data_IF_565092490435
#
_entry.id   IF_565092490435
#
_cell.length_a   1.000
_cell.length_b   1.000
_cell.length_c   1.000
_cell.angle_alpha   90.00
_cell.angle_beta   90.00
_cell.angle_gamma   90.00
#
_symmetry.space_group_name_H-M   'P 1'
#
loop_
_entity.id
_entity.type
_entity.pdbx_description
1 polymer ?
#
# COMPACT_ATOMS: atom_id res chain seq x y z
N UNK A 1 9.49 25.37 -22.19
CA UNK A 1 9.28 24.22 -21.24
C UNK A 1 9.68 23.20 -21.97
N UNK A 2 10.60 22.42 -21.73
CA UNK A 2 10.98 20.91 -22.49
C UNK A 2 9.77 19.74 -22.38
N UNK A 3 9.62 18.95 -23.24
CA UNK A 3 9.05 17.60 -23.55
C UNK A 3 9.21 17.00 -21.89
N UNK A 4 10.00 16.80 -21.98
CA UNK A 4 11.08 16.55 -20.14
C UNK A 4 9.93 16.98 -18.82
N UNK A 5 10.13 18.43 -18.71
CA UNK A 5 9.56 19.28 -18.06
C UNK A 5 7.83 18.82 -17.98
N UNK A 6 7.06 18.70 -19.12
CA UNK A 6 5.58 18.33 -18.92
C UNK A 6 5.21 17.31 -18.71
N UNK A 7 6.31 16.07 -18.94
CA UNK A 7 6.00 14.57 -18.30
C UNK A 7 6.20 14.61 -16.72
N UNK A 8 7.56 15.34 -16.21
CA UNK A 8 7.32 15.48 -14.67
C UNK A 8 6.40 15.87 -13.98
N UNK A 9 5.72 17.56 -14.79
CA UNK A 9 4.57 17.52 -13.79
C UNK A 9 3.55 17.00 -13.92
N UNK A 10 3.06 16.46 -15.27
CA UNK A 10 2.15 15.33 -15.41
C UNK A 10 2.28 13.79 -14.49
N UNK A 11 3.17 13.79 -13.94
CA UNK A 11 3.38 12.38 -13.11
C UNK A 11 3.22 13.04 -11.66
N UNK A 12 3.86 14.16 -11.13
CA UNK A 12 3.88 14.69 -10.46
C UNK A 12 1.98 15.06 -9.63
N UNK A 13 1.35 15.28 -10.53
CA UNK A 13 -0.02 15.62 -10.46
C UNK A 13 -0.59 14.47 -10.42
N UNK A 14 -0.42 13.38 -10.96
CA UNK A 14 -1.19 11.94 -10.87
C UNK A 14 -0.50 11.36 -9.54
N UNK A 15 0.59 11.54 -9.19
CA UNK A 15 1.12 10.82 -8.20
C UNK A 15 0.37 11.43 -6.89
N UNK A 16 -0.08 13.24 -6.65
CA UNK A 16 -0.47 13.47 -5.61
C UNK A 16 -1.89 12.81 -5.35
N UNK A 17 -2.89 13.29 -6.63
CA UNK A 17 -4.06 12.63 -6.93
C UNK A 17 -4.40 11.39 -6.38
N UNK A 18 -3.22 10.61 -6.99
CA UNK A 18 -3.71 8.98 -6.57
C UNK A 18 -3.47 9.05 -4.84
N UNK A 19 -1.80 9.79 -4.31
CA UNK A 19 -2.35 9.72 -3.40
C UNK A 19 -3.17 10.17 -2.14
N UNK A 20 -3.92 11.19 -2.51
CA UNK A 20 -5.34 11.38 -1.61
C UNK A 20 -6.51 10.75 -2.30
N UNK A 21 -6.67 9.69 -3.11
CA UNK A 21 -7.42 9.00 -3.93
C UNK A 21 -7.06 7.53 -2.40
N UNK A 22 -6.20 7.28 -2.44
CA UNK A 22 -5.84 5.94 -1.65
C UNK A 22 -6.11 6.55 -0.48
N UNK A 23 -5.74 7.89 0.43
CA UNK A 23 -5.55 8.35 1.64
C UNK A 23 -6.95 8.42 1.80
N UNK A 24 -8.29 8.81 1.08
CA UNK A 24 -9.44 9.08 1.34
C UNK A 24 -10.29 7.58 0.92
N UNK A 25 -10.18 6.92 -0.01
CA UNK A 25 -10.89 5.51 -0.09
C UNK A 25 -10.47 4.24 0.49
N UNK A 26 -9.38 4.13 0.76
CA UNK A 26 -8.91 2.66 1.01
C UNK A 26 -9.41 1.69 1.52
N UNK A 27 -9.77 2.61 2.86
CA UNK A 27 -10.62 2.08 4.02
C UNK A 27 -11.84 1.48 3.54
N UNK A 28 -12.61 1.78 2.55
CA UNK A 28 -14.27 1.81 2.19
C UNK A 28 -14.01 0.18 1.37
N UNK A 29 -12.63 -0.23 0.66
CA UNK A 29 -12.57 -1.51 0.38
C UNK A 29 -12.07 -3.08 1.06
N UNK A 30 -13.71 -3.66 1.99
CA UNK A 30 -12.93 -4.66 2.44
C UNK A 30 -13.44 -5.99 1.53
N UNK A 31 -12.65 -6.89 2.42
CA UNK A 31 -11.64 -7.08 4.08
C UNK A 31 -10.52 -6.39 3.19
N UNK A 32 -10.05 -5.55 4.33
CA UNK A 32 -8.24 -4.58 4.05
C UNK A 32 -7.27 -5.87 4.17
N UNK A 33 -6.45 -5.14 3.69
CA UNK A 33 -4.91 -6.07 3.62
C UNK A 33 -5.32 -7.43 2.83
N UNK A 34 -5.97 -7.07 1.27
CA UNK A 34 -6.18 -8.31 0.57
C UNK A 34 -5.79 -8.17 -0.67
N UNK A 35 -5.63 -9.06 -1.52
CA UNK A 35 -5.95 -8.74 -3.15
C UNK A 35 -7.24 -8.24 -3.22
N UNK A 36 -8.24 -8.89 -3.26
CA UNK A 36 -9.23 -8.10 -3.50
C UNK A 36 -10.20 -7.22 -3.02
N UNK A 37 -9.24 -6.12 -1.74
CA UNK A 37 -9.39 -4.81 -2.11
C UNK A 37 -8.72 -3.74 -2.48
N UNK A 38 -7.23 -4.54 -2.91
CA UNK A 38 -7.00 -4.03 -4.16
C UNK A 38 -7.60 -3.97 -6.05
N UNK A 39 -8.15 -4.91 -5.85
CA UNK A 39 -9.03 -5.25 -7.26
C UNK A 39 -10.35 -4.68 -7.13
N UNK A 40 -10.89 -4.24 -6.24
CA UNK A 40 -12.24 -3.40 -5.51
C UNK A 40 -11.67 -2.03 -5.80
N UNK A 41 -11.13 -1.54 -5.14
CA UNK A 41 -10.04 -0.22 -5.74
C UNK A 41 -10.12 0.01 -7.05
N UNK A 42 -8.84 -0.58 -7.85
CA UNK A 42 -8.81 -0.57 -9.34
C UNK A 42 -9.80 -0.71 -10.30
N UNK A 43 -11.07 -1.57 -9.87
CA UNK A 43 -12.28 -1.80 -10.40
C UNK A 43 -12.97 -0.07 -10.41
N UNK A 44 -13.15 0.39 -8.98
CA UNK A 44 -13.85 1.50 -8.69
C UNK A 44 -13.22 2.20 -9.89
N UNK A 45 -11.58 2.54 -9.82
CA UNK A 45 -10.87 3.81 -10.22
C UNK A 45 -11.47 3.68 -11.43
N UNK A 46 -11.29 2.24 -12.46
CA UNK A 46 -11.78 1.83 -14.05
C UNK A 46 -12.84 2.94 -14.06
N UNK A 47 -14.27 2.50 -13.21
CA UNK A 47 -15.65 3.16 -13.25
C UNK A 47 -15.56 4.56 -13.15
N UNK A 48 -14.74 5.22 -12.28
CA UNK A 48 -14.58 6.71 -12.04
C UNK A 48 -13.88 7.22 -13.12
N UNK A 49 -12.98 6.49 -13.95
CA UNK A 49 -12.49 7.40 -15.10
C UNK A 49 -13.46 7.20 -16.71
N UNK A 50 -14.38 6.32 -16.44
CA UNK A 50 -15.70 6.27 -17.71
C UNK A 50 -15.77 5.18 -18.20
N UNK A 51 -14.79 4.19 -17.97
CA UNK A 51 -14.99 2.65 -18.01
C UNK A 51 -16.78 1.97 -17.91
N UNK A 52 -16.27 0.71 -18.46
CA UNK A 52 -17.76 -0.28 -18.13
C UNK A 52 -16.85 -1.36 -16.69
N UNK A 53 -18.12 -1.59 -16.28
CA UNK A 53 -17.73 -2.62 -14.87
C UNK A 53 -17.33 -4.15 -16.12
N UNK A 54 -17.46 -4.66 -17.21
CA UNK A 54 -17.31 -5.41 -17.90
C UNK A 54 -15.98 -6.21 -18.01
N UNK A 55 -15.85 -7.16 -17.65
CA UNK A 55 -13.92 -7.72 -17.56
C UNK A 55 -13.04 -7.36 -19.01
N UNK A 56 -14.11 -7.48 -20.10
CA UNK A 56 -12.93 -6.86 -21.00
C UNK A 56 -12.81 -5.53 -20.86
N UNK A 57 -13.25 -4.92 -20.62
CA UNK A 57 -12.94 -2.97 -20.19
C UNK A 57 -11.89 -3.11 -18.88
N UNK A 58 -12.22 -3.81 -17.88
CA UNK A 58 -11.34 -3.95 -16.98
C UNK A 58 -10.08 -4.23 -16.95
N UNK A 59 -9.70 -5.40 -18.23
CA UNK A 59 -8.79 -5.97 -18.40
C UNK A 59 -8.04 -4.63 -19.37
N UNK A 60 -8.77 -3.88 -20.59
CA UNK A 60 -8.04 -3.00 -20.91
C UNK A 60 -7.28 -1.83 -20.59
N UNK A 61 -8.28 -1.39 -18.94
CA UNK A 61 -7.57 -0.47 -17.86
C UNK A 61 -6.36 -1.33 -17.60
N UNK A 62 -6.18 -1.99 -16.94
CA UNK A 62 -5.23 -2.74 -16.15
C UNK A 62 -3.91 -3.16 -17.00
N UNK A 63 -4.16 -3.23 -18.10
CA UNK A 63 -3.21 -3.50 -19.79
C UNK A 63 -2.59 -1.88 -19.69
N UNK A 64 -3.51 -0.69 -19.76
CA UNK A 64 -3.13 0.28 -20.25
C UNK A 64 -2.27 1.22 -18.84
N UNK A 65 -3.10 0.79 -17.66
CA UNK A 65 -1.37 0.93 -16.77
C UNK A 65 -0.27 0.75 -16.87
N UNK A 66 -0.22 -0.96 -17.57
CA UNK A 66 1.33 -1.32 -17.74
C UNK A 66 1.73 -1.78 -16.05
N UNK A 67 2.81 -2.67 -16.11
CA UNK A 67 3.20 -3.47 -14.99
C UNK A 67 3.82 -2.53 -13.97
N UNK A 68 5.06 -0.99 -14.57
CA UNK A 68 5.42 -0.33 -13.55
C UNK A 68 4.57 0.41 -12.71
N UNK A 69 3.60 1.41 -13.36
CA UNK A 69 2.54 1.95 -12.92
C UNK A 69 1.62 0.96 -11.72
N UNK A 70 1.06 -0.06 -12.39
CA UNK A 70 0.40 -0.65 -11.72
C UNK A 70 1.42 -1.21 -10.31
N UNK A 71 2.33 -1.81 -9.71
CA UNK A 71 3.35 -1.97 -8.96
C UNK A 71 3.34 -0.61 -8.11
N UNK A 72 3.23 0.45 -8.76
CA UNK A 72 3.57 1.52 -8.11
C UNK A 72 2.43 2.07 -6.81
N UNK A 73 1.43 1.63 -7.74
CA UNK A 73 0.18 1.92 -7.34
C UNK A 73 -0.61 1.26 -6.22
N UNK A 74 0.12 0.01 -6.20
CA UNK A 74 -0.19 -1.18 -5.41
C UNK A 74 1.05 -1.06 -4.01
N UNK A 75 1.79 -0.41 -4.06
CA UNK A 75 2.62 -0.14 -2.97
C UNK A 75 1.70 0.97 -2.55
N UNK A 76 1.82 1.66 -3.20
CA UNK A 76 1.08 3.46 -1.99
C UNK A 76 -0.27 3.01 -1.59
N UNK A 77 -0.78 2.07 -2.20
CA UNK A 77 -2.31 1.48 -1.63
C UNK A 77 -1.82 0.67 0.14
N UNK A 78 -1.13 -0.24 -0.09
CA UNK A 78 -1.04 -1.04 1.16
C UNK A 78 0.29 -0.29 1.80
N UNK A 79 0.50 1.01 1.59
CA UNK A 79 1.79 1.29 2.63
C UNK A 79 0.37 2.10 3.67
N UNK A 80 1.52 2.24 4.88
CA UNK A 80 0.92 3.23 6.22
C UNK A 80 1.91 3.93 6.87
N UNK A 81 2.11 5.31 6.66
CA UNK A 81 2.88 5.48 7.64
C UNK A 81 2.12 6.55 8.09
N UNK A 82 2.76 6.12 9.90
CA UNK A 82 2.34 6.20 11.38
C UNK A 82 3.08 7.03 11.75
N UNK A 83 3.16 8.17 11.54
CA UNK A 83 4.44 9.43 12.18
C UNK A 83 4.32 9.65 14.06
N UNK A 84 3.14 9.09 14.43
CA UNK A 84 2.92 9.11 16.05
C UNK A 84 3.53 8.29 16.45
N UNK A 85 4.16 6.65 15.70
CA UNK A 85 4.63 5.50 16.00
C UNK A 85 6.30 5.59 15.60
N UNK A 86 6.52 6.72 14.23
CA UNK A 86 7.34 6.40 13.73
C UNK A 86 7.83 5.43 12.88
N UNK A 87 6.62 4.83 12.60
CA UNK A 87 6.79 3.38 12.15
C UNK A 87 5.90 3.91 10.33
N UNK A 88 6.41 3.25 9.75
CA UNK A 88 6.40 2.69 8.28
C UNK A 88 5.86 1.61 7.67
N UNK A 89 4.49 1.34 7.33
CA UNK A 89 4.25 -0.12 7.16
C UNK A 89 4.25 -0.74 5.74
N UNK A 90 4.85 -1.71 5.32
CA UNK A 90 4.47 -1.99 4.31
C UNK A 90 3.91 -3.10 3.67
N UNK A 91 2.83 -3.38 3.32
CA UNK A 91 2.00 -4.72 3.82
C UNK A 91 1.18 -4.98 2.33
N UNK A 92 1.74 -5.24 1.49
CA UNK A 92 1.60 -5.85 0.56
C UNK A 92 0.98 -6.90 0.30
N UNK A 93 0.15 -7.66 0.43
CA UNK A 93 -0.33 -9.37 0.28
C UNK A 93 -0.07 -10.70 -0.96
N UNK A 94 0.93 -9.55 -1.58
CA UNK A 94 1.76 -10.27 -2.65
C UNK A 94 3.07 -10.45 -2.10
N UNK A 95 3.23 -9.56 -1.41
CA UNK A 95 4.60 -10.55 -0.49
C UNK A 95 4.62 -11.06 0.40
N UNK A 96 6.33 -11.71 0.57
CA UNK A 96 6.16 -12.56 1.47
C UNK A 96 5.96 -12.32 2.91
N UNK A 97 6.30 -11.41 3.15
CA UNK A 97 5.98 -10.70 4.65
C UNK A 97 5.65 -9.33 4.94
N UNK A 98 5.05 -8.60 6.16
CA UNK A 98 4.87 -7.41 6.33
C UNK A 98 6.38 -6.65 6.78
N UNK A 99 6.17 -5.43 6.44
CA UNK A 99 7.79 -4.75 6.90
C UNK A 99 7.64 -3.63 7.89
N UNK A 100 7.72 -3.76 9.01
CA UNK A 100 7.72 -1.95 9.29
C UNK A 100 9.08 -1.87 9.72
N UNK A 101 9.31 -0.70 8.90
CA UNK A 101 10.38 0.33 8.84
C UNK A 101 10.76 1.57 9.73
N UNK A 102 11.16 1.66 10.28
CA UNK A 102 11.29 2.77 10.87
C UNK A 102 12.02 4.65 9.72
N UNK A 103 10.43 5.41 10.40
CA UNK A 103 10.47 6.51 9.90
C UNK A 103 12.18 7.53 10.02
N UNK A 104 12.40 7.98 8.95
CA UNK A 104 14.27 8.18 9.38
C UNK A 104 14.17 9.87 10.05
N UNK A 105 15.22 9.17 11.11
CA UNK A 105 15.52 10.15 12.17
C UNK A 105 16.37 9.67 13.43
N UNK A 106 16.88 8.28 13.48
CA UNK A 106 17.48 7.62 14.51
C UNK A 106 16.47 7.49 15.72
N UNK A 107 15.66 6.27 15.61
CA UNK A 107 15.41 5.62 16.70
C UNK A 107 14.67 4.92 16.25
N UNK A 108 15.24 3.48 16.96
CA UNK A 108 15.37 1.73 16.53
C UNK A 108 13.59 1.42 16.73
N UNK A 109 12.79 1.19 16.20
CA UNK A 109 11.17 1.05 16.04
C UNK A 109 11.37 -0.23 17.31
N UNK A 110 10.36 -0.47 18.18
CA UNK A 110 10.28 -1.08 19.25
C UNK A 110 8.98 -1.91 18.71
N UNK A 111 9.28 -3.79 19.57
CA UNK A 111 7.98 -3.94 19.02
C UNK A 111 6.69 -4.17 19.57
N UNK A 112 6.72 -3.19 20.57
CA UNK A 112 5.50 -2.36 20.86
C UNK A 112 5.08 -1.33 20.14
N UNK A 113 5.89 -0.54 19.62
CA UNK A 113 5.46 0.37 18.53
C UNK A 113 4.97 -0.39 17.44
N UNK A 114 5.13 -1.47 17.07
CA UNK A 114 5.06 -1.68 15.53
C UNK A 114 3.63 -2.63 16.00
N UNK A 115 3.31 -3.30 17.16
CA UNK A 115 1.93 -3.75 17.63
C UNK A 115 1.30 -2.97 17.67
N UNK A 116 1.06 -2.04 18.02
CA UNK A 116 0.42 -0.36 17.89
C UNK A 116 0.09 0.19 16.80
N UNK A 117 1.25 0.04 15.60
CA UNK A 117 1.11 -0.02 14.35
C UNK A 117 0.06 -0.78 13.48
N UNK A 118 0.08 -2.18 13.75
CA UNK A 118 -0.53 -3.16 13.36
C UNK A 118 -1.76 -3.11 13.42
N UNK A 119 -1.81 -2.89 14.91
CA UNK A 119 -3.34 -2.67 15.44
C UNK A 119 -4.58 -1.50 14.92
N UNK A 120 -3.57 -0.70 14.99
CA UNK A 120 -4.51 0.82 14.53
C UNK A 120 -4.94 0.72 13.11
N UNK A 121 -3.61 -0.08 12.28
CA UNK A 121 -4.30 -0.10 11.18
C UNK A 121 -4.91 -0.81 10.25
N UNK A 122 -5.65 -1.81 11.51
CA UNK A 122 -6.17 -2.93 10.92
C UNK A 122 -5.77 -4.24 10.65
N UNK A 123 -4.23 -4.21 10.79
CA UNK A 123 -3.62 -5.59 9.69
C UNK A 123 -3.56 -6.59 11.04
N UNK A 124 -3.55 -6.45 12.44
CA UNK A 124 -3.13 -7.58 13.13
C UNK A 124 -4.10 -8.97 13.26
N UNK A 125 -5.08 -9.20 12.72
CA UNK A 125 -5.72 -10.29 12.41
C UNK A 125 -5.31 -10.74 10.97
N UNK A 126 -4.46 -10.58 10.20
CA UNK A 126 -3.90 -11.20 9.61
C UNK A 126 -2.56 -11.71 8.81
N UNK A 127 -1.69 -11.26 10.57
CA UNK A 127 -0.35 -11.63 10.26
C UNK A 127 0.00 -12.73 11.49
N UNK A 128 0.97 -13.14 11.43
CA UNK A 128 1.21 -14.03 12.86
C UNK A 128 1.59 -13.25 13.67
N UNK A 129 0.44 -13.41 14.96
CA UNK A 129 0.58 -12.33 15.97
C UNK A 129 1.61 -13.03 17.11
N UNK A 130 2.43 -14.42 16.90
CA UNK A 130 3.29 -14.64 17.95
C UNK A 130 4.74 -13.94 17.61
N UNK A 131 5.14 -12.93 18.61
CA UNK A 131 6.52 -12.43 18.33
C UNK A 131 7.95 -12.97 17.86
N UNK A 132 7.36 -14.16 18.36
CA UNK A 132 8.77 -15.40 18.02
C UNK A 132 8.96 -15.71 16.52
N UNK A 133 8.15 -15.67 15.78
CA UNK A 133 7.89 -15.67 14.63
C UNK A 133 8.72 -14.27 13.65
N UNK A 134 9.05 -13.18 14.60
CA UNK A 134 9.42 -11.99 13.81
C UNK A 134 10.70 -11.90 13.91
N UNK A 135 11.31 -11.47 12.87
CA UNK A 135 12.48 -11.23 12.66
C UNK A 135 13.28 -9.64 12.62
N UNK A 136 13.77 -9.24 12.67
CA UNK A 136 14.68 -7.82 12.75
C UNK A 136 16.21 -8.19 12.18
N UNK A 137 15.89 -6.84 10.88
CA UNK A 137 16.77 -6.81 10.21
C UNK A 137 17.26 -5.46 9.91
N UNK A 138 18.56 -4.68 10.74
CA UNK A 138 18.97 -3.27 10.35
C UNK A 138 18.09 -2.14 11.12
N UNK A 139 17.04 -3.20 11.98
CA UNK A 139 16.14 -2.00 12.18
C UNK A 139 14.49 -1.90 11.53
N UNK A 140 14.58 -2.89 10.68
CA UNK A 140 13.57 -3.23 9.87
C UNK A 140 12.67 -4.31 10.63
N UNK A 141 11.55 -4.99 11.03
CA UNK A 141 10.74 -5.83 11.71
C UNK A 141 10.07 -6.17 10.80
N UNK A 142 10.68 -7.82 10.35
CA UNK A 142 9.67 -8.58 9.16
C UNK A 142 8.93 -9.49 10.40
N UNK A 143 7.52 -9.39 9.61
CA UNK A 143 6.54 -9.99 10.14
C UNK A 143 5.84 -10.88 9.26
N UNK A 144 5.12 -12.07 9.72
CA UNK A 144 4.82 -13.07 8.50
C UNK A 144 3.35 -12.80 8.52
N UNK A 145 2.85 -13.01 7.43
CA UNK A 145 1.81 -12.84 7.01
C UNK A 145 1.00 -15.00 7.92
N UNK A 146 -0.11 -14.62 8.19
CA UNK A 146 -0.86 -15.47 8.60
C UNK A 146 -1.50 -16.57 7.38
N UNK A 147 -0.52 -18.05 8.00
CA UNK A 147 -1.69 -19.09 7.18
C UNK A 147 -2.36 -19.14 7.11
#
# INVERSE_FOLDING_TARGET
>A
MSKSEKTIIQSKVFEFAFNELVRSKRLTFQPLWTVDSWAKFLIWVAINCGLSGEKESLELFAEALGPNLTTRMRKIFFERILESLCVHLMADPLEEQVLAIPITGSQEITFHQVVEALKTVGLWDRIQADQTFWKEYNGIIAIPWKS
#
